data_IF_543545430094
#
_entry.id   IF_543545430094
#
_cell.length_a   1.000
_cell.length_b   1.000
_cell.length_c   1.000
_cell.angle_alpha   90.00
_cell.angle_beta   90.00
_cell.angle_gamma   90.00
#
_symmetry.space_group_name_H-M   'P 1'
#
loop_
_entity.id
_entity.type
_entity.pdbx_description
1 polymer ?
#
# COMPACT_ATOMS: atom_id res chain seq x y z
N UNK A 1 13.50 -7.78 -57.61
CA UNK A 1 11.66 -8.49 -57.31
C UNK A 1 11.32 -8.87 -55.62
N UNK A 2 12.32 -9.71 -55.20
CA UNK A 2 11.96 -10.32 -53.61
C UNK A 2 11.90 -9.38 -52.75
N UNK A 3 13.11 -8.00 -52.69
CA UNK A 3 12.97 -7.46 -51.70
C UNK A 3 11.73 -6.24 -51.42
N UNK A 4 10.91 -5.89 -53.19
CA UNK A 4 10.12 -5.08 -53.03
C UNK A 4 8.76 -5.68 -52.63
N UNK A 5 8.67 -7.10 -52.69
CA UNK A 5 7.59 -8.06 -52.13
C UNK A 5 7.78 -8.35 -50.62
N UNK A 6 8.58 -8.37 -50.18
CA UNK A 6 8.81 -8.45 -48.74
C UNK A 6 8.42 -7.08 -48.11
N UNK A 7 8.78 -5.69 -48.34
CA UNK A 7 8.78 -4.42 -48.15
C UNK A 7 7.23 -4.51 -48.09
N UNK A 8 6.52 -4.85 -49.54
CA UNK A 8 5.29 -4.95 -49.40
C UNK A 8 4.34 -5.72 -48.21
N UNK A 9 5.02 -7.02 -48.13
CA UNK A 9 4.16 -7.94 -47.08
C UNK A 9 4.29 -7.28 -45.63
N UNK A 10 5.39 -6.61 -45.08
CA UNK A 10 5.57 -5.90 -43.83
C UNK A 10 4.93 -4.60 -43.71
N UNK A 11 4.90 -4.30 -44.91
CA UNK A 11 3.80 -2.65 -44.63
C UNK A 11 2.66 -3.17 -44.74
N UNK A 12 1.69 -3.67 -45.31
CA UNK A 12 0.56 -4.36 -44.91
C UNK A 12 -0.02 -4.93 -43.41
N UNK A 13 1.04 -5.98 -43.00
CA UNK A 13 0.83 -6.65 -41.96
C UNK A 13 0.88 -5.11 -41.07
N UNK A 14 1.76 -4.28 -40.81
CA UNK A 14 2.08 -3.11 -39.89
C UNK A 14 0.47 -2.60 -40.12
N UNK A 15 0.04 -2.86 -40.72
CA UNK A 15 -1.41 -1.30 -41.59
C UNK A 15 -2.15 -2.00 -41.05
N UNK A 16 -2.45 -3.96 -41.40
CA UNK A 16 -3.49 -4.46 -40.34
C UNK A 16 -3.38 -4.69 -38.97
N UNK A 17 -2.32 -4.75 -38.15
CA UNK A 17 -2.11 -4.60 -37.12
C UNK A 17 -2.60 -3.53 -36.09
N UNK A 18 -1.91 -2.07 -36.66
CA UNK A 18 -2.15 -0.90 -36.62
C UNK A 18 -4.19 -0.62 -36.28
N UNK A 19 -4.94 -0.72 -37.81
CA UNK A 19 -6.02 -1.21 -37.59
C UNK A 19 -6.78 -1.43 -36.54
N UNK A 20 -6.08 -3.02 -36.57
CA UNK A 20 -6.63 -3.86 -34.98
C UNK A 20 -6.56 -3.22 -34.06
N UNK A 21 -5.44 -2.41 -33.77
CA UNK A 21 -5.09 -1.79 -32.42
C UNK A 21 -6.07 -0.74 -31.83
N UNK A 22 -6.50 0.51 -33.04
CA UNK A 22 -7.13 1.19 -32.91
C UNK A 22 -8.36 1.17 -32.95
N UNK A 23 -8.90 0.21 -33.53
CA UNK A 23 -10.45 -0.88 -33.71
C UNK A 23 -10.72 -1.30 -32.06
N UNK A 24 -10.31 -1.98 -31.73
CA UNK A 24 -10.11 -2.90 -30.42
C UNK A 24 -10.14 -1.78 -29.29
N UNK A 25 -9.17 -0.72 -29.44
CA UNK A 25 -9.33 0.19 -28.32
C UNK A 25 -10.64 1.31 -28.29
N UNK A 26 -11.21 1.32 -29.27
CA UNK A 26 -12.13 2.05 -29.67
C UNK A 26 -13.89 1.16 -29.26
N UNK A 27 -13.66 0.14 -29.47
CA UNK A 27 -14.93 -0.42 -28.97
C UNK A 27 -14.39 -0.77 -27.33
N UNK A 28 -13.42 -0.67 -26.92
CA UNK A 28 -13.60 -0.81 -25.42
C UNK A 28 -13.52 0.47 -24.89
N UNK A 29 -13.57 2.08 -25.42
CA UNK A 29 -13.90 2.97 -24.79
C UNK A 29 -14.93 3.20 -25.42
N UNK A 30 -15.90 2.31 -26.13
CA UNK A 30 -17.30 2.71 -26.47
C UNK A 30 -18.36 1.71 -25.51
N UNK A 31 -17.56 0.58 -25.28
CA UNK A 31 -18.22 -0.47 -24.47
C UNK A 31 -18.16 0.10 -22.63
N UNK A 32 -16.72 0.77 -22.13
CA UNK A 32 -16.82 1.76 -20.96
C UNK A 32 -18.15 2.75 -21.14
N UNK A 33 -18.34 3.74 -21.75
CA UNK A 33 -18.72 4.57 -21.89
C UNK A 33 -20.32 4.17 -21.71
N UNK A 34 -20.82 3.10 -22.52
CA UNK A 34 -22.34 2.52 -22.54
C UNK A 34 -22.20 1.59 -21.00
N UNK A 35 -21.21 1.35 -20.38
CA UNK A 35 -21.35 0.70 -19.45
C UNK A 35 -21.33 1.39 -17.90
N UNK A 36 -20.83 3.30 -18.21
CA UNK A 36 -21.24 4.07 -17.42
C UNK A 36 -22.12 4.67 -17.54
N UNK A 37 -23.08 4.64 -18.54
CA UNK A 37 -24.16 4.96 -18.90
C UNK A 37 -25.19 4.09 -18.36
N UNK A 38 -25.10 3.40 -18.68
CA UNK A 38 -25.78 2.04 -17.48
C UNK A 38 -26.03 2.55 -16.40
N UNK A 39 -24.86 2.57 -15.55
CA UNK A 39 -24.60 2.22 -14.20
C UNK A 39 -25.05 4.33 -13.93
N UNK A 40 -24.88 5.18 -14.07
CA UNK A 40 -25.62 5.86 -14.37
C UNK A 40 -27.16 6.15 -14.84
N UNK A 41 -27.87 5.46 -15.54
CA UNK A 41 -29.09 5.25 -16.00
C UNK A 41 -29.70 4.33 -14.84
N UNK A 42 -28.98 3.46 -14.03
CA UNK A 42 -29.45 2.49 -12.76
C UNK A 42 -29.46 3.75 -12.11
N UNK A 43 -28.59 4.59 -11.48
CA UNK A 43 -28.25 5.88 -10.66
C UNK A 43 -29.52 6.74 -10.94
N UNK A 44 -29.91 7.22 -11.99
CA UNK A 44 -31.16 8.02 -12.32
C UNK A 44 -32.77 7.15 -12.08
N UNK A 45 -33.25 6.37 -12.12
CA UNK A 45 -33.73 5.78 -12.30
C UNK A 45 -34.08 5.35 -10.96
N UNK A 46 -33.60 5.87 -9.92
CA UNK A 46 -33.75 5.60 -8.35
C UNK A 46 -33.92 6.44 -7.73
N UNK A 47 -34.27 7.57 -8.37
CA UNK A 47 -34.93 9.49 -8.12
C UNK A 47 -36.44 9.14 -6.98
N UNK A 48 -36.84 8.28 -7.07
CA UNK A 48 -38.23 7.76 -5.99
C UNK A 48 -38.12 6.86 -5.15
N UNK A 49 -37.27 6.96 -4.21
CA UNK A 49 -38.20 6.61 -2.42
C UNK A 49 -37.74 7.67 -1.38
N UNK A 50 -38.15 8.35 -0.74
CA UNK A 50 -38.20 8.56 0.51
C UNK A 50 -37.61 7.52 1.54
N UNK A 51 -36.42 7.66 2.06
CA UNK A 51 -36.33 6.13 3.12
C UNK A 51 -36.45 5.02 2.39
N UNK A 52 -35.79 3.85 2.70
CA UNK A 52 -35.88 2.41 2.25
C UNK A 52 -36.95 1.81 2.83
N UNK A 53 -37.76 1.47 1.92
CA UNK A 53 -38.80 0.72 2.58
C UNK A 53 -38.92 -0.18 3.57
N UNK A 54 -38.35 -0.78 3.40
CA UNK A 54 -37.74 -2.33 4.27
C UNK A 54 -37.02 -1.98 5.42
N UNK A 55 -36.32 -0.36 5.31
CA UNK A 55 -35.26 -0.12 6.49
C UNK A 55 -35.85 -0.26 8.24
N UNK A 56 -34.73 -1.23 8.66
CA UNK A 56 -34.97 -1.40 10.07
C UNK A 56 -33.34 -0.27 10.55
N UNK A 57 -33.70 0.72 11.40
CA UNK A 57 -32.72 1.24 12.02
C UNK A 57 -32.20 1.25 13.55
N UNK A 58 -31.48 0.72 14.29
CA UNK A 58 -31.28 0.68 15.65
C UNK A 58 -29.85 1.37 15.56
N UNK A 59 -29.82 2.44 16.33
CA UNK A 59 -28.72 2.80 16.70
C UNK A 59 -28.21 2.93 18.22
N UNK A 60 -26.82 2.52 18.77
CA UNK A 60 -26.16 2.37 19.77
C UNK A 60 -25.39 3.61 20.30
N UNK A 61 -25.27 4.10 21.21
CA UNK A 61 -24.36 4.86 22.17
C UNK A 61 -22.99 4.65 21.95
N UNK A 62 -22.59 5.33 21.26
CA UNK A 62 -20.73 4.59 20.93
C UNK A 62 -20.18 3.60 20.31
N UNK A 63 -21.07 3.45 19.28
CA UNK A 63 -20.83 1.80 18.11
C UNK A 63 -19.72 1.98 17.78
N UNK A 64 -19.33 0.21 18.01
CA UNK A 64 -17.75 -0.25 17.76
C UNK A 64 -17.82 -0.16 16.28
N UNK A 65 -18.83 -0.34 15.40
CA UNK A 65 -18.92 0.02 13.84
C UNK A 65 -20.31 0.55 13.42
N UNK A 66 -20.91 0.74 12.21
CA UNK A 66 -22.01 1.04 11.81
C UNK A 66 -22.07 0.15 10.27
N UNK A 67 -22.84 -0.76 10.49
CA UNK A 67 -23.35 -2.11 9.54
C UNK A 67 -24.91 -1.66 8.64
N UNK A 68 -24.59 -2.38 7.49
CA UNK A 68 -25.43 -2.49 6.73
C UNK A 68 -25.91 -4.10 6.70
N UNK A 69 -26.81 -4.55 6.95
CA UNK A 69 -26.81 -5.44 6.59
C UNK A 69 -28.13 -5.93 5.42
N UNK A 70 -28.17 -6.45 4.08
CA UNK A 70 -28.68 -6.85 3.16
C UNK A 70 -29.22 -8.34 3.14
N UNK A 71 -30.71 -8.72 3.11
CA UNK A 71 -31.35 -10.09 2.67
C UNK A 71 -32.51 -10.02 2.51
N UNK A 72 -32.70 -10.99 1.23
CA UNK A 72 -34.50 -10.39 1.28
C UNK A 72 -34.66 -11.30 1.82
N UNK A 73 -34.90 -12.60 3.34
CA UNK A 73 -35.25 -12.93 4.32
C UNK A 73 -35.34 -12.03 5.47
N UNK A 74 -36.99 -11.72 5.81
CA UNK A 74 -36.87 -10.57 6.68
C UNK A 74 -36.53 -11.22 8.45
N UNK A 75 -36.38 -12.72 8.54
CA UNK A 75 -36.54 -13.30 9.47
C UNK A 75 -34.86 -13.59 10.35
N UNK A 76 -34.11 -13.57 9.08
CA UNK A 76 -32.50 -13.30 8.89
C UNK A 76 -32.09 -12.00 9.19
N UNK A 77 -32.94 -11.03 8.63
CA UNK A 77 -32.42 -9.56 8.94
C UNK A 77 -32.47 -9.53 10.52
N UNK A 78 -33.63 -9.44 11.25
CA UNK A 78 -34.23 -9.85 12.85
C UNK A 78 -33.12 -10.29 13.57
N UNK A 79 -32.62 -11.58 13.28
CA UNK A 79 -31.47 -12.51 14.22
C UNK A 79 -30.14 -11.48 14.06
N UNK A 80 -29.84 -11.12 12.68
CA UNK A 80 -28.43 -9.83 11.89
C UNK A 80 -28.59 -9.16 13.05
N UNK A 81 -29.52 -8.04 13.24
CA UNK A 81 -30.09 -7.40 13.95
C UNK A 81 -29.34 -7.22 15.34
N UNK A 82 -30.48 -8.23 16.06
CA UNK A 82 -30.65 -8.72 17.49
C UNK A 82 -29.22 -9.18 18.07
N UNK A 83 -28.22 -9.73 17.41
CA UNK A 83 -26.91 -10.41 17.99
C UNK A 83 -26.23 -8.64 17.44
N UNK A 84 -26.04 -8.27 16.67
CA UNK A 84 -24.78 -7.10 16.35
C UNK A 84 -25.17 -6.06 17.21
N UNK A 85 -26.33 -6.01 17.42
CA UNK A 85 -26.50 -4.49 18.51
C UNK A 85 -26.65 -5.28 20.12
N UNK A 86 -26.58 -6.01 20.30
CA UNK A 86 -25.99 -7.00 21.31
C UNK A 86 -24.69 -6.75 22.00
N UNK A 87 -24.07 -7.14 20.60
CA UNK A 87 -22.49 -6.85 20.73
C UNK A 87 -21.97 -5.67 20.23
N UNK A 88 -22.53 -4.12 20.00
CA UNK A 88 -22.56 -3.29 20.53
C UNK A 88 -22.21 -2.07 18.84
N UNK A 89 -22.63 -3.22 17.94
CA UNK A 89 -22.75 -2.47 16.77
C UNK A 89 -24.44 -1.70 16.70
N UNK A 90 -23.67 -0.57 15.53
CA UNK A 90 -24.74 -0.07 15.37
C UNK A 90 -25.53 -0.67 13.83
N UNK A 91 -26.97 -0.74 13.40
CA UNK A 91 -27.10 -1.75 12.47
C UNK A 91 -28.60 -1.25 11.66
N UNK A 92 -28.33 -1.06 10.59
CA UNK A 92 -29.15 -0.85 9.24
C UNK A 92 -29.64 -2.16 8.57
N UNK A 93 -30.85 -2.40 8.78
CA UNK A 93 -31.04 -3.58 7.53
C UNK A 93 -32.33 -3.14 6.62
N UNK A 94 -31.88 -3.95 5.32
CA UNK A 94 -32.98 -3.23 4.21
C UNK A 94 -32.98 -5.04 3.27
N UNK A 95 -33.95 -4.85 2.80
CA UNK A 95 -34.58 -6.47 2.05
C UNK A 95 -34.20 -6.08 0.46
N UNK A 96 -33.42 -5.37 0.03
CA UNK A 96 -33.01 -5.14 -1.38
C UNK A 96 -31.47 -4.91 -1.58
N UNK A 97 -31.08 -5.23 -2.64
CA UNK A 97 -29.71 -4.71 -2.65
C UNK A 97 -29.68 -3.09 -3.16
N UNK A 98 -30.98 -2.38 -4.02
CA UNK A 98 -31.40 -1.46 -4.56
C UNK A 98 -31.49 -0.51 -3.24
N UNK A 99 -31.90 -0.80 -2.64
CA UNK A 99 -32.30 -0.22 -1.02
C UNK A 99 -30.71 0.01 -0.43
N UNK A 100 -30.01 -1.19 -0.54
CA UNK A 100 -28.85 -0.74 0.33
C UNK A 100 -27.60 -0.10 -0.76
N UNK A 101 -27.69 0.11 -1.92
CA UNK A 101 -26.88 1.42 -2.66
C UNK A 101 -27.31 2.64 -2.42
N UNK A 102 -28.96 2.67 -2.52
CA UNK A 102 -29.53 4.19 -1.97
C UNK A 102 -28.76 4.34 -0.47
N UNK A 103 -29.04 3.45 0.58
CA UNK A 103 -28.31 4.05 1.80
C UNK A 103 -26.82 4.24 1.89
N UNK A 104 -26.10 3.56 1.17
CA UNK A 104 -24.75 4.04 0.77
C UNK A 104 -24.49 5.29 0.86
N UNK A 105 -25.25 6.11 -0.12
CA UNK A 105 -24.75 7.22 -1.02
C UNK A 105 -25.52 8.24 -0.16
N UNK A 106 -26.47 8.13 0.74
CA UNK A 106 -26.95 8.82 1.94
C UNK A 106 -26.47 9.22 2.86
N UNK A 107 -25.64 7.46 3.77
CA UNK A 107 -25.17 7.93 5.12
C UNK A 107 -23.55 6.53 5.06
N UNK A 108 -22.92 6.90 6.12
CA UNK A 108 -22.01 6.69 6.67
C UNK A 108 -21.84 5.07 7.21
N UNK A 109 -21.46 4.20 6.58
CA UNK A 109 -21.41 2.77 6.96
C UNK A 109 -19.62 2.69 7.07
N UNK A 110 -19.11 1.55 8.09
CA UNK A 110 -17.89 1.32 8.06
C UNK A 110 -18.37 -0.31 7.07
N UNK A 111 -19.27 -1.32 7.43
CA UNK A 111 -19.36 -2.29 6.84
C UNK A 111 -20.62 -2.40 6.17
N UNK A 112 -20.68 -3.18 4.97
CA UNK A 112 -21.96 -3.99 4.21
C UNK A 112 -21.95 -5.17 4.53
N UNK A 113 -22.66 -6.04 4.64
CA UNK A 113 -23.27 -7.27 5.07
C UNK A 113 -24.23 -7.71 4.16
N UNK A 114 -23.34 -8.67 3.00
CA UNK A 114 -24.85 -8.31 1.64
C UNK A 114 -24.88 -10.04 1.73
N UNK A 115 -26.24 -11.04 1.78
CA UNK A 115 -26.97 -11.95 1.10
C UNK A 115 -25.97 -12.29 -0.20
N UNK A 116 -25.87 -13.45 -0.91
CA UNK A 116 -25.24 -13.69 -2.06
C UNK A 116 -26.51 -13.41 -3.42
N UNK A 117 -27.36 -14.07 -3.04
CA UNK A 117 -28.52 -14.21 -3.84
C UNK A 117 -29.85 -14.23 -3.02
N UNK A 118 -30.12 -12.48 -3.76
CA UNK A 118 -31.59 -11.95 -3.52
C UNK A 118 -32.15 -11.71 -4.96
N UNK A 119 -33.30 -11.36 -4.98
CA UNK A 119 -33.99 -11.22 -5.93
C UNK A 119 -33.96 -10.26 -6.57
N UNK A 120 -33.75 -9.97 -7.98
CA UNK A 120 -33.37 -8.40 -8.65
C UNK A 120 -32.07 -8.24 -8.43
N UNK A 121 -31.49 -7.67 -7.70
CA UNK A 121 -30.01 -7.02 -7.48
C UNK A 121 -29.19 -8.35 -6.63
N UNK A 122 -28.36 -9.44 -7.25
CA UNK A 122 -27.76 -9.49 -6.12
C UNK A 122 -26.46 -9.24 -5.04
N UNK A 123 -26.17 -9.99 -4.49
CA UNK A 123 -25.33 -9.53 -3.74
C UNK A 123 -23.49 -9.23 -4.16
N UNK A 124 -23.32 -9.85 -4.94
CA UNK A 124 -22.22 -9.07 -5.99
C UNK A 124 -22.40 -7.78 -6.66
N UNK A 125 -23.33 -7.73 -7.25
CA UNK A 125 -23.96 -6.41 -7.66
C UNK A 125 -24.23 -5.08 -6.69
N UNK A 126 -24.22 -6.01 -5.51
CA UNK A 126 -24.42 -5.18 -4.68
C UNK A 126 -22.83 -4.46 -3.86
N UNK A 127 -21.58 -5.54 -3.87
CA UNK A 127 -20.52 -5.39 -3.65
C UNK A 127 -19.79 -4.29 -4.81
N UNK A 128 -20.01 -4.90 -6.02
CA UNK A 128 -19.66 -3.86 -6.78
C UNK A 128 -20.17 -2.31 -7.19
N UNK A 129 -21.29 -2.11 -6.88
CA UNK A 129 -21.76 -0.49 -6.41
C UNK A 129 -21.05 -0.30 -5.12
N UNK A 130 -20.96 -0.68 -4.18
CA UNK A 130 -20.33 -0.10 -3.21
C UNK A 130 -18.95 -0.22 -3.13
N UNK A 131 -18.15 -0.85 -3.41
CA UNK A 131 -16.55 -0.34 -4.05
C UNK A 131 -16.83 0.49 -5.12
N UNK A 132 -17.50 0.59 -6.09
CA UNK A 132 -17.42 2.08 -6.91
C UNK A 132 -17.81 3.12 -6.22
N UNK A 133 -18.56 3.12 -5.37
CA UNK A 133 -19.07 4.51 -4.48
C UNK A 133 -18.62 4.93 -3.20
N UNK A 134 -18.14 3.75 -2.77
CA UNK A 134 -17.68 3.84 -1.35
C UNK A 134 -16.55 2.86 -1.05
N UNK A 135 -15.40 2.87 -1.35
CA UNK A 135 -14.00 2.17 -1.53
C UNK A 135 -13.62 1.72 -0.02
N UNK A 136 -14.20 3.01 0.62
CA UNK A 136 -13.73 3.26 2.25
C UNK A 136 -14.61 2.30 3.06
N UNK A 137 -15.35 1.68 2.38
CA UNK A 137 -16.97 0.30 3.36
C UNK A 137 -16.11 -0.94 2.79
N UNK A 138 -16.03 -1.19 4.03
CA UNK A 138 -15.90 -2.90 3.93
C UNK A 138 -16.42 -3.59 3.66
N UNK A 139 -16.91 -4.42 2.22
CA UNK A 139 -18.27 -5.35 2.57
C UNK A 139 -17.89 -6.95 2.34
N UNK A 140 -18.95 -7.58 3.17
CA UNK A 140 -18.57 -8.84 3.60
C UNK A 140 -19.79 -9.43 2.81
N UNK A 141 -19.37 -11.17 2.27
CA UNK A 141 -20.87 -11.45 1.51
C UNK A 141 -21.06 -12.75 2.70
N UNK A 142 -22.78 -12.77 2.62
CA UNK A 142 -22.93 -13.72 3.80
C UNK A 142 -23.95 -14.98 2.64
N UNK A 143 -23.40 -16.05 2.75
CA UNK A 143 -24.22 -16.72 2.00
C UNK A 143 -24.61 -18.26 2.62
N UNK A 144 -26.12 -19.11 2.44
CA UNK A 144 -25.74 -20.72 3.02
C UNK A 144 -25.61 -21.30 0.97
N UNK A 145 -25.41 -20.56 0.33
CA UNK A 145 -24.91 -21.47 -0.85
C UNK A 145 -23.55 -20.93 -1.44
N UNK A 146 -22.64 -20.99 -0.70
CA UNK A 146 -20.83 -20.48 -1.21
C UNK A 146 -20.15 -21.77 -1.74
N UNK A 147 -20.43 -21.44 -2.72
CA UNK A 147 -19.02 -22.09 -3.54
C UNK A 147 -17.76 -21.78 -4.01
N UNK A 148 -16.76 -22.33 -3.85
CA UNK A 148 -15.74 -21.83 -3.62
C UNK A 148 -15.22 -20.68 -5.02
N UNK A 149 -16.26 -20.82 -6.30
CA UNK A 149 -16.26 -19.77 -7.19
C UNK A 149 -16.62 -18.74 -6.71
N UNK A 150 -17.96 -18.73 -6.03
CA UNK A 150 -18.51 -17.60 -5.74
C UNK A 150 -18.07 -16.60 -4.95
N UNK A 151 -17.07 -17.53 -3.66
CA UNK A 151 -16.07 -16.78 -3.04
C UNK A 151 -15.66 -15.90 -3.89
N UNK A 152 -14.27 -16.96 -4.79
CA UNK A 152 -13.26 -16.01 -5.67
C UNK A 152 -13.76 -15.12 -6.38
N UNK A 153 -15.29 -14.94 -6.53
CA UNK A 153 -15.67 -14.04 -7.42
C UNK A 153 -15.97 -12.72 -6.36
N UNK A 154 -16.34 -13.23 -5.74
CA UNK A 154 -16.82 -11.76 -4.24
C UNK A 154 -15.41 -11.50 -3.66
N UNK A 155 -14.70 -11.75 -3.59
CA UNK A 155 -13.07 -11.12 -3.06
C UNK A 155 -12.77 -10.18 -4.71
N UNK A 156 -12.68 -10.80 -6.00
CA UNK A 156 -12.22 -9.99 -7.06
C UNK A 156 -13.20 -8.79 -7.34
N UNK A 157 -14.42 -8.30 -6.92
CA UNK A 157 -15.25 -7.38 -6.55
C UNK A 157 -15.33 -6.37 -5.36
N UNK A 158 -14.43 -6.62 -4.60
CA UNK A 158 -14.05 -5.51 -3.42
C UNK A 158 -14.51 -6.51 -2.08
N UNK A 159 -15.07 -7.71 -1.80
CA UNK A 159 -15.18 -8.17 -0.90
C UNK A 159 -14.28 -8.70 -0.07
N UNK A 160 -14.36 -7.87 1.03
CA UNK A 160 -12.88 -8.25 2.21
C UNK A 160 -12.77 -9.37 2.62
N UNK A 161 -14.16 -9.64 2.94
CA UNK A 161 -14.31 -11.10 3.71
C UNK A 161 -15.57 -12.12 3.31
N UNK A 162 -16.04 -13.16 3.41
CA UNK A 162 -17.28 -13.73 3.38
C UNK A 162 -17.47 -15.13 4.54
N UNK A 163 -19.00 -15.03 4.55
CA UNK A 163 -19.40 -16.19 5.98
C UNK A 163 -20.17 -16.90 5.09
N UNK A 164 -20.24 -18.01 6.03
CA UNK A 164 -21.04 -19.32 5.33
C UNK A 164 -22.38 -19.47 6.69
N UNK A 165 -23.60 -19.46 5.59
CA UNK A 165 -24.87 -19.80 6.90
C UNK A 165 -24.91 -21.27 6.51
N UNK A 166 -25.22 -21.66 7.82
CA UNK A 166 -25.56 -21.35 8.91
C UNK A 166 -24.77 -20.73 9.89
N UNK A 167 -24.93 -19.86 10.62
CA UNK A 167 -23.52 -19.63 12.06
C UNK A 167 -24.39 -19.61 12.85
N UNK A 168 -23.44 -19.47 14.00
CA UNK A 168 -23.81 -19.33 15.29
C UNK A 168 -23.65 -17.80 15.18
N UNK A 169 -24.50 -17.31 16.82
CA UNK A 169 -24.52 -16.25 16.99
C UNK A 169 -22.92 -15.52 17.45
N UNK A 170 -22.71 -16.68 18.44
CA UNK A 170 -20.71 -15.60 18.65
C UNK A 170 -20.10 -15.79 17.48
N UNK A 171 -20.02 -16.45 16.12
CA UNK A 171 -19.64 -17.35 14.78
C UNK A 171 -19.77 -15.89 14.41
N UNK A 172 -20.86 -14.88 14.26
CA UNK A 172 -21.01 -13.61 13.57
C UNK A 172 -20.11 -12.51 14.44
N UNK A 173 -20.56 -12.98 15.49
CA UNK A 173 -19.91 -11.57 16.65
C UNK A 173 -18.41 -11.85 16.40
N UNK A 174 -17.87 -12.78 16.36
CA UNK A 174 -16.36 -13.18 16.00
C UNK A 174 -15.90 -12.31 14.44
N UNK A 175 -16.77 -12.34 13.46
CA UNK A 175 -16.60 -12.16 12.25
C UNK A 175 -16.54 -10.41 12.48
N UNK A 176 -17.32 -10.59 12.92
CA UNK A 176 -17.80 -8.87 13.29
C UNK A 176 -16.52 -7.86 13.94
N UNK A 177 -16.04 -8.65 14.73
CA UNK A 177 -14.65 -7.80 15.76
C UNK A 177 -13.66 -8.03 15.02
N UNK A 178 -13.69 -9.23 13.89
CA UNK A 178 -12.64 -9.35 13.16
C UNK A 178 -12.74 -7.85 12.30
N UNK A 179 -13.68 -8.41 11.79
CA UNK A 179 -13.48 -6.85 10.55
C UNK A 179 -13.20 -5.46 11.04
N UNK A 180 -13.57 -5.26 12.43
CA UNK A 180 -13.30 -3.93 13.07
C UNK A 180 -11.89 -4.28 13.54
N UNK A 181 -10.94 -4.98 13.86
CA UNK A 181 -9.46 -4.56 14.17
C UNK A 181 -8.98 -4.69 12.70
N UNK A 182 -9.15 -5.63 11.84
CA UNK A 182 -8.96 -5.03 10.11
C UNK A 182 -8.34 -3.72 9.71
N UNK A 183 -9.58 -3.49 9.57
CA UNK A 183 -10.11 -1.58 9.41
C UNK A 183 -9.78 -1.20 10.52
N UNK A 184 -9.34 -1.12 11.58
CA UNK A 184 -8.58 -0.05 12.26
C UNK A 184 -7.16 -0.13 12.13
N UNK A 185 -6.77 -1.39 12.05
CA UNK A 185 -5.46 -1.79 11.54
C UNK A 185 -4.78 -1.18 10.32
N UNK A 186 -6.11 -1.27 9.52
CA UNK A 186 -6.10 -0.59 7.69
C UNK A 186 -5.69 0.95 7.76
N UNK A 187 -6.58 1.53 8.86
CA UNK A 187 -6.68 2.98 9.25
C UNK A 187 -5.62 3.51 9.93
N UNK A 188 -5.06 2.76 10.73
CA UNK A 188 -3.53 2.85 11.58
C UNK A 188 -2.26 3.13 10.28
N UNK A 189 -2.64 1.96 9.74
CA UNK A 189 -1.54 2.41 8.38
C UNK A 189 -1.52 3.26 7.74
N UNK A 190 -2.41 3.57 7.31
CA UNK A 190 -2.82 4.86 6.39
C UNK A 190 -2.55 6.24 7.10
N UNK A 191 -2.44 6.27 8.33
CA UNK A 191 -2.40 7.55 9.31
C UNK A 191 -0.89 7.88 9.35
N UNK A 192 -0.60 9.21 8.31
CA UNK A 192 1.02 9.31 8.39
C UNK A 192 1.81 9.67 9.69
N UNK A 193 2.79 8.92 9.61
CA UNK A 193 4.04 8.89 10.97
C UNK A 193 3.82 10.43 11.76
N UNK A 194 4.14 10.36 13.00
CA UNK A 194 4.98 11.57 13.50
C UNK A 194 5.95 11.64 13.83
N UNK A 195 6.42 12.36 12.92
CA UNK A 195 7.77 13.40 13.13
C UNK A 195 8.28 13.78 14.66
N UNK A 196 9.63 12.92 15.07
CA UNK A 196 10.35 13.42 16.05
C UNK A 196 11.29 14.01 15.83
N UNK A 197 11.74 14.88 16.73
CA UNK A 197 13.38 15.60 16.30
C UNK A 197 13.85 14.91 17.60
N UNK A 198 14.89 14.06 17.58
CA UNK A 198 15.78 13.17 18.77
C UNK A 198 17.01 13.41 18.39
N UNK A 199 17.88 13.31 19.80
CA UNK A 199 19.50 13.15 20.17
C UNK A 199 19.74 11.68 19.14
N UNK A 200 20.99 11.73 18.57
CA UNK A 200 21.84 10.89 17.71
C UNK A 200 21.79 9.80 18.87
N UNK A 201 22.12 9.76 19.98
CA UNK A 201 22.31 8.70 20.91
C UNK A 201 21.06 8.14 21.35
N UNK A 202 19.63 8.94 20.93
CA UNK A 202 18.69 8.30 21.60
C UNK A 202 18.31 6.83 21.04
N UNK A 203 17.57 6.20 21.79
CA UNK A 203 16.87 4.90 21.11
C UNK A 203 16.16 4.76 20.03
N UNK A 204 16.13 3.96 19.17
CA UNK A 204 15.48 4.04 17.85
C UNK A 204 13.85 3.52 18.77
N UNK A 205 13.07 4.54 18.18
CA UNK A 205 11.64 3.83 19.11
C UNK A 205 11.23 2.88 18.13
N UNK A 206 10.73 1.65 18.73
CA UNK A 206 10.27 0.82 17.98
C UNK A 206 8.91 0.47 17.12
N UNK A 207 8.27 1.67 17.78
CA UNK A 207 7.14 2.43 16.96
C UNK A 207 7.21 2.35 15.57
N UNK A 208 6.56 1.80 14.68
CA UNK A 208 6.48 2.05 13.00
C UNK A 208 5.92 3.78 13.05
N UNK A 209 5.30 4.02 13.62
CA UNK A 209 4.08 5.24 13.78
C UNK A 209 4.57 6.61 14.07
N UNK A 210 6.35 6.49 14.70
CA UNK A 210 7.12 7.84 15.35
C UNK A 210 8.48 7.49 13.84
N UNK A 211 8.67 8.27 13.44
CA UNK A 211 9.80 8.16 12.40
C UNK A 211 11.11 9.48 13.33
N UNK A 212 12.18 9.18 13.74
CA UNK A 212 12.65 9.31 14.48
C UNK A 212 13.66 10.88 13.63
N UNK A 213 13.70 11.95 13.72
CA UNK A 213 14.93 12.94 12.95
C UNK A 213 16.08 13.38 13.50
N UNK A 214 17.26 13.16 13.79
CA UNK A 214 18.32 13.30 14.15
C UNK A 214 18.74 14.94 14.08
N UNK A 215 18.94 15.85 15.66
CA UNK A 215 19.33 17.22 15.20
C UNK A 215 21.14 16.61 15.68
N UNK A 216 21.39 17.85 13.81
CA UNK A 216 22.85 17.96 13.72
C UNK A 216 22.84 16.46 12.75
N UNK A 217 22.10 16.17 12.60
CA UNK A 217 23.03 15.24 11.48
C UNK A 217 22.25 15.71 9.77
N UNK A 218 22.72 15.76 8.97
CA UNK A 218 22.22 15.78 7.47
C UNK A 218 21.65 14.49 6.65
N UNK A 219 20.45 15.14 5.86
CA UNK A 219 19.87 14.24 5.46
C UNK A 219 19.52 14.09 3.98
N UNK A 220 19.76 13.23 3.07
CA UNK A 220 19.81 13.16 1.67
C UNK A 220 18.17 12.57 1.57
N UNK A 221 17.85 13.25 0.33
CA UNK A 221 16.24 13.02 -0.03
C UNK A 221 16.69 11.69 -0.54
N UNK A 222 17.47 10.75 -0.82
CA UNK A 222 17.83 9.61 -0.98
C UNK A 222 17.93 8.57 0.27
N UNK A 223 17.38 8.77 1.28
CA UNK A 223 17.22 8.43 2.43
C UNK A 223 18.46 7.73 3.27
N UNK A 224 19.37 8.26 2.75
CA UNK A 224 20.77 8.51 3.71
C UNK A 224 20.59 9.75 4.17
N UNK A 225 21.35 9.28 6.02
CA UNK A 225 21.90 10.03 6.53
C UNK A 225 23.92 10.28 6.82
N UNK A 226 24.11 11.64 6.96
CA UNK A 226 25.27 11.76 6.73
C UNK A 226 25.90 12.82 8.28
N UNK A 227 26.92 12.19 9.24
CA UNK A 227 27.33 12.86 10.11
C UNK A 227 28.84 13.23 9.85
N UNK A 228 29.45 14.51 10.06
CA UNK A 228 30.73 14.77 9.34
C UNK A 228 31.41 14.39 10.97
N UNK A 229 32.45 13.75 11.02
CA UNK A 229 33.38 13.26 11.72
C UNK A 229 34.83 14.12 12.39
N UNK A 230 35.11 14.32 13.37
CA UNK A 230 35.96 15.12 13.91
C UNK A 230 37.61 14.35 12.94
N UNK A 231 37.41 14.06 12.21
CA UNK A 231 38.56 13.40 11.34
C UNK A 231 38.54 13.82 9.68
N UNK A 232 37.57 14.84 9.15
CA UNK A 232 37.02 14.79 8.76
C UNK A 232 36.07 14.20 7.29
N UNK A 233 36.04 12.61 7.79
CA UNK A 233 35.09 11.48 7.31
C UNK A 233 33.99 12.13 7.42
N UNK A 234 33.21 11.63 6.43
CA UNK A 234 31.70 11.49 6.83
C UNK A 234 31.06 10.37 6.93
N UNK A 235 30.83 9.79 7.67
CA UNK A 235 29.79 8.54 8.19
C UNK A 235 28.57 9.14 8.06
N UNK A 236 27.96 7.61 7.20
CA UNK A 236 26.51 7.24 6.19
C UNK A 236 26.13 6.07 6.53
N UNK A 237 24.80 6.14 6.91
CA UNK A 237 23.84 5.19 7.31
C UNK A 237 22.09 5.55 6.89
N UNK A 238 21.77 4.63 6.83
CA UNK A 238 20.11 4.02 6.59
C UNK A 238 19.33 4.99 7.50
N UNK A 239 18.42 6.07 7.23
CA UNK A 239 17.32 6.68 7.97
C UNK A 239 16.38 5.88 8.31
N UNK A 240 15.77 6.49 9.94
CA UNK A 240 14.87 5.62 10.93
C UNK A 240 13.51 5.77 9.69
N UNK A 241 13.26 6.45 8.54
CA UNK A 241 11.96 6.27 7.79
C UNK A 241 12.21 5.24 6.92
N UNK A 242 12.93 4.65 6.49
CA UNK A 242 12.81 3.29 5.44
C UNK A 242 12.49 2.06 6.11
N UNK A 243 13.11 1.59 7.30
CA UNK A 243 13.08 0.79 8.28
C UNK A 243 11.72 0.29 8.88
N UNK A 244 11.02 1.95 8.81
CA UNK A 244 9.38 1.78 9.23
C UNK A 244 8.49 1.78 8.53
N UNK A 245 9.01 2.06 7.08
CA UNK A 245 8.10 1.97 5.87
C UNK A 245 8.03 0.52 5.00
N UNK A 246 9.45 0.01 4.89
CA UNK A 246 9.44 -0.95 4.01
C UNK A 246 9.33 -2.70 5.06
N UNK A 247 9.79 -2.43 6.28
CA UNK A 247 9.98 -3.52 7.05
C UNK A 247 11.26 -4.12 7.77
N UNK A 248 11.31 -5.09 8.20
CA UNK A 248 12.24 -5.76 9.03
C UNK A 248 13.41 -6.29 7.49
N UNK A 249 14.66 -5.58 7.55
CA UNK A 249 16.05 -6.06 6.64
C UNK A 249 16.31 -7.71 7.02
N UNK A 250 16.42 -8.15 6.14
CA UNK A 250 16.98 -9.79 6.25
C UNK A 250 18.36 -9.53 6.08
N UNK A 251 19.19 -8.74 5.32
CA UNK A 251 20.54 -8.59 4.46
C UNK A 251 21.11 -7.27 4.10
N UNK A 252 22.03 -7.18 4.15
CA UNK A 252 22.34 -5.72 3.69
C UNK A 252 23.97 -6.19 2.67
N UNK A 253 23.84 -5.36 1.53
CA UNK A 253 25.27 -5.36 0.97
C UNK A 253 25.25 -3.91 1.01
N UNK A 254 27.11 -4.52 1.66
CA UNK A 254 27.89 -3.29 2.24
C UNK A 254 28.75 -3.13 0.95
N UNK A 255 29.28 -1.74 1.06
CA UNK A 255 30.52 -1.26 0.00
C UNK A 255 31.67 -1.82 0.27
N UNK A 256 32.39 -1.60 -1.31
CA UNK A 256 33.73 -2.07 -0.92
C UNK A 256 34.43 -0.94 -0.42
N UNK A 257 35.13 -1.40 0.64
CA UNK A 257 36.30 -0.32 1.30
C UNK A 257 37.80 -0.30 -0.03
N UNK A 258 37.50 1.51 0.05
CA UNK A 258 38.46 2.67 -0.91
C UNK A 258 37.90 2.44 -2.57
N UNK A 259 36.41 2.11 -2.47
CA UNK A 259 35.79 2.49 -3.61
C UNK A 259 35.52 3.88 -4.09
N UNK A 260 35.58 4.38 -5.27
CA UNK A 260 35.61 5.79 -5.06
C UNK A 260 33.93 5.69 -5.92
N UNK A 261 33.18 6.62 -5.32
CA UNK A 261 31.72 7.30 -4.99
C UNK A 261 31.43 8.29 -5.82
N UNK A 262 30.56 9.02 -6.54
CA UNK A 262 29.77 10.18 -6.99
C UNK A 262 28.66 10.00 -6.35
N UNK A 263 28.31 11.08 -5.73
CA UNK A 263 26.89 11.52 -5.47
C UNK A 263 25.51 10.89 -6.05
N UNK A 264 24.76 10.02 -6.13
CA UNK A 264 24.13 9.81 -6.41
C UNK A 264 24.24 8.16 -7.48
N UNK A 265 25.45 7.66 -6.75
CA UNK A 265 25.80 6.74 -7.33
C UNK A 265 25.41 5.04 -6.24
N UNK A 266 25.27 3.95 -6.83
CA UNK A 266 24.82 3.09 -5.28
C UNK A 266 26.07 2.74 -4.73
N UNK A 267 25.69 3.25 -3.26
CA UNK A 267 26.53 2.61 -2.67
C UNK A 267 26.09 1.33 -1.79
N UNK A 268 25.05 0.82 -1.17
CA UNK A 268 24.67 -0.12 -0.29
C UNK A 268 23.50 -0.50 -0.66
N UNK A 269 22.53 -2.10 -0.50
CA UNK A 269 21.83 -2.38 -0.69
C UNK A 269 21.15 -3.29 0.37
N UNK A 270 19.72 -2.92 0.24
CA UNK A 270 19.28 -4.16 1.47
C UNK A 270 18.26 -4.91 0.75
N UNK A 271 18.73 -6.51 1.31
CA UNK A 271 17.12 -7.30 0.99
C UNK A 271 16.32 -7.26 2.09
N UNK A 272 14.96 -7.49 1.84
CA UNK A 272 13.64 -7.09 2.18
C UNK A 272 12.79 -8.41 2.22
N UNK A 273 12.59 -9.13 3.39
CA UNK A 273 11.68 -10.05 3.44
C UNK A 273 12.65 -11.01 2.97
N UNK A 274 11.81 -12.23 2.90
CA UNK A 274 12.17 -13.56 2.08
C UNK A 274 12.23 -14.03 0.26
N UNK A 275 11.37 -13.16 0.03
CA UNK A 275 11.50 -13.37 -1.85
C UNK A 275 12.62 -12.44 -2.25
N UNK A 276 14.20 -11.64 -1.47
CA UNK A 276 14.67 -11.44 -2.26
C UNK A 276 14.99 -10.03 -3.08
N UNK A 277 13.71 -8.96 -2.71
CA UNK A 277 13.34 -7.91 -3.15
C UNK A 277 14.89 -7.09 -2.77
N UNK A 278 15.21 -6.60 -3.55
CA UNK A 278 16.44 -5.61 -2.65
C UNK A 278 16.52 -4.20 -3.37
N UNK A 279 16.39 -3.38 -2.18
CA UNK A 279 16.71 -1.50 -2.58
C UNK A 279 17.79 -1.12 -2.11
N UNK A 280 18.18 -0.36 -2.96
CA UNK A 280 19.73 0.41 -4.00
C UNK A 280 19.75 1.65 -3.12
N UNK A 281 20.33 2.29 -2.14
CA UNK A 281 20.81 3.58 -1.81
C UNK A 281 22.19 4.51 -2.07
N UNK A 282 21.27 5.38 -2.92
CA UNK A 282 22.69 6.26 -3.03
C UNK A 282 23.93 6.82 -2.17
N UNK A 283 24.88 6.82 -3.14
CA UNK A 283 25.70 7.84 -2.15
C UNK A 283 25.20 9.01 -2.04
N UNK A 284 25.43 9.43 -0.38
CA UNK A 284 24.66 11.11 -0.54
C UNK A 284 26.11 12.10 -0.74
N UNK A 285 27.04 11.57 -1.01
CA UNK A 285 28.14 12.29 -1.05
C UNK A 285 29.40 11.71 -1.79
N UNK A 286 30.24 12.57 -2.88
CA UNK A 286 31.46 12.02 -3.82
C UNK A 286 32.59 12.34 -3.20
N UNK A 287 33.24 11.13 -3.23
CA UNK A 287 34.13 10.86 -2.13
C UNK A 287 35.37 9.14 -2.08
N UNK A 288 35.59 8.97 -1.37
CA UNK A 288 36.26 7.59 -1.35
C UNK A 288 36.00 6.56 -0.19
N UNK A 289 35.42 5.64 0.05
CA UNK A 289 34.71 4.87 0.80
C UNK A 289 36.30 4.25 1.88
N UNK A 290 36.07 4.82 3.18
CA UNK A 290 37.24 4.60 4.16
C UNK A 290 36.85 3.26 4.96
N UNK A 291 36.17 3.10 5.68
CA UNK A 291 35.66 2.55 6.35
C UNK A 291 34.42 1.54 6.52
N UNK A 292 33.90 0.44 6.63
CA UNK A 292 32.73 -0.48 6.37
C UNK A 292 32.12 -0.80 7.34
N UNK A 293 31.52 -0.78 8.29
CA UNK A 293 30.51 -1.39 9.36
C UNK A 293 29.99 -2.95 9.50
N UNK A 294 31.27 -4.07 9.40
CA UNK A 294 31.22 -5.42 9.72
C UNK A 294 30.53 -5.75 10.52
N UNK A 295 29.92 -4.89 11.54
CA UNK A 295 28.86 -5.54 12.84
C UNK A 295 27.35 -5.48 11.87
N UNK A 296 27.11 -5.04 11.02
CA UNK A 296 25.45 -4.83 10.45
C UNK A 296 25.85 -6.90 9.42
N UNK A 297 27.20 -7.38 9.69
CA UNK A 297 27.00 -8.87 8.81
C UNK A 297 26.21 -9.57 10.26
N UNK A 298 26.33 -9.53 11.16
CA UNK A 298 25.82 -10.24 12.64
C UNK A 298 24.65 -9.49 13.31
N UNK A 299 24.73 -8.32 13.20
CA UNK A 299 23.96 -7.53 13.98
C UNK A 299 23.15 -6.57 12.88
N UNK A 300 22.41 -7.02 12.33
CA UNK A 300 21.52 -5.91 11.68
C UNK A 300 19.88 -4.93 12.42
N UNK A 301 20.19 -5.59 13.05
CA UNK A 301 19.19 -5.22 14.22
C UNK A 301 19.53 -3.38 14.57
N UNK A 302 21.17 -3.11 14.65
CA UNK A 302 21.44 -1.95 15.19
C UNK A 302 21.10 -0.75 13.94
N UNK A 303 20.77 -1.25 13.14
CA UNK A 303 19.63 -0.21 12.11
C UNK A 303 18.71 0.14 12.50
N UNK A 304 17.91 -0.41 13.35
CA UNK A 304 16.97 -0.42 13.68
C UNK A 304 16.52 0.36 15.36
N UNK A 305 17.86 -0.28 16.10
CA UNK A 305 17.94 -0.20 17.70
C UNK A 305 18.71 0.87 17.60
N UNK A 306 19.60 1.56 16.49
CA UNK A 306 20.44 2.13 17.21
C UNK A 306 20.59 3.06 15.73
N UNK A 307 20.09 3.61 14.39
CA UNK A 307 20.04 3.69 13.37
C UNK A 307 20.97 4.75 13.06
N UNK A 308 21.07 6.02 13.96
CA UNK A 308 22.09 7.30 14.11
C UNK A 308 23.67 7.32 15.10
N UNK A 309 23.78 6.22 15.18
CA UNK A 309 24.99 5.49 16.24
C UNK A 309 25.43 4.60 15.61
N UNK A 310 25.44 3.21 16.02
CA UNK A 310 25.68 2.20 15.63
C UNK A 310 25.14 1.23 14.45
N UNK A 311 23.83 1.73 13.99
CA UNK A 311 23.39 1.63 12.55
C UNK A 311 24.31 2.40 11.23
N UNK A 312 25.35 2.75 11.40
CA UNK A 312 25.87 3.58 10.39
C UNK A 312 26.41 2.75 9.22
N UNK A 313 26.76 2.36 8.50
CA UNK A 313 26.74 1.46 7.11
C UNK A 313 28.15 1.62 6.66
N UNK A 314 28.92 3.20 6.06
CA UNK A 314 30.49 3.00 5.91
C UNK A 314 30.54 4.66 6.24
N UNK A 315 32.21 4.46 6.46
CA UNK A 315 32.38 6.40 6.01
C UNK A 315 33.13 6.90 5.12
N UNK A 316 32.98 7.96 4.33
CA UNK A 316 33.55 8.77 3.26
C UNK A 316 34.43 9.54 3.37
N UNK A 317 35.92 9.32 2.73
CA UNK A 317 36.47 10.65 2.59
C UNK A 317 36.06 11.72 1.55
N UNK A 318 35.40 12.70 1.42
CA UNK A 318 34.89 13.43 0.89
C UNK A 318 35.75 14.49 0.01
N UNK A 319 35.41 14.21 -1.23
CA UNK A 319 36.54 15.00 -2.33
C UNK A 319 35.84 16.58 -2.52
N UNK A 320 34.55 16.70 -2.55
CA UNK A 320 33.54 17.78 -3.00
C UNK A 320 32.70 18.29 -1.64
N UNK A 321 32.65 18.27 -0.30
CA UNK A 321 31.86 18.32 0.48
C UNK A 321 31.23 19.44 0.88
N UNK A 322 31.40 20.87 0.80
CA UNK A 322 30.65 21.87 1.14
C UNK A 322 29.91 22.16 -0.17
N UNK A 323 30.42 21.67 -1.33
CA UNK A 323 29.21 21.26 -2.48
C UNK A 323 28.09 20.42 -2.67
N UNK A 324 28.39 19.23 -1.79
CA UNK A 324 27.37 18.00 -1.52
C UNK A 324 26.76 18.23 -0.50
N UNK A 325 27.43 18.92 0.57
CA UNK A 325 26.40 19.12 2.19
C UNK A 325 25.05 20.24 1.46
N UNK A 326 25.57 21.21 0.68
CA UNK A 326 25.08 21.94 0.26
C UNK A 326 22.87 21.45 -0.41
N UNK A 327 23.39 20.22 -0.92
CA UNK A 327 22.58 19.63 -1.22
C UNK A 327 21.34 18.42 -0.56
N UNK A 328 22.14 18.04 0.71
CA UNK A 328 21.50 17.61 2.04
C UNK A 328 20.91 18.52 3.09
N UNK A 329 19.75 17.93 3.79
CA UNK A 329 18.40 18.68 4.93
C UNK A 329 19.46 18.49 5.87
N UNK A 330 19.06 19.85 7.11
CA UNK A 330 19.59 19.58 8.27
C UNK A 330 17.89 20.50 9.15
N UNK A 331 18.15 19.54 10.60
CA UNK A 331 17.04 20.40 11.34
C UNK A 331 15.67 20.50 10.69
N UNK A 332 15.38 21.39 11.00
CA UNK A 332 14.21 21.88 10.63
C UNK A 332 13.23 21.67 8.98
N UNK A 333 14.33 21.92 8.49
CA UNK A 333 14.27 21.55 6.95
C UNK A 333 13.93 19.51 6.70
N UNK A 334 15.00 19.15 7.16
CA UNK A 334 14.98 17.68 7.27
C UNK A 334 13.32 17.01 7.87
N UNK A 335 12.81 17.86 9.06
CA UNK A 335 11.86 17.51 9.36
C UNK A 335 10.34 18.00 8.84
N UNK A 336 10.40 18.54 7.59
CA UNK A 336 9.50 19.45 6.83
C UNK A 336 9.92 18.67 5.77
N UNK A 337 10.69 17.98 5.55
CA UNK A 337 10.86 16.97 4.09
C UNK A 337 10.40 15.38 5.04
N UNK A 338 10.89 14.66 6.21
CA UNK A 338 10.09 14.22 6.25
C UNK A 338 8.32 13.79 6.59
N UNK A 339 8.13 15.17 7.01
CA UNK A 339 6.58 14.76 7.12
C UNK A 339 5.82 15.40 5.34
N UNK A 340 6.31 15.70 4.67
CA UNK A 340 6.10 15.31 3.05
C UNK A 340 6.53 14.01 2.52
N UNK A 341 7.39 13.35 3.17
CA UNK A 341 7.84 12.25 2.18
C UNK A 341 6.94 10.91 2.98
N UNK A 342 6.66 11.03 4.40
CA UNK A 342 5.43 10.13 5.07
C UNK A 342 4.04 10.59 3.80
N UNK A 343 3.96 11.69 3.94
CA UNK A 343 2.40 11.92 3.33
C UNK A 343 2.47 10.55 1.92
N UNK A 344 3.36 10.95 0.78
CA UNK A 344 3.88 10.74 -0.29
C UNK A 344 3.91 9.07 -0.29
N UNK A 345 4.55 8.60 0.68
CA UNK A 345 4.84 7.12 0.96
C UNK A 345 2.58 6.62 1.60
N UNK A 346 2.24 7.45 2.52
CA UNK A 346 1.20 6.83 2.68
C UNK A 346 0.33 6.87 1.31
N UNK A 347 0.04 7.89 0.51
CA UNK A 347 -0.67 7.76 -0.80
C UNK A 347 -0.44 7.00 -1.65
N UNK A 348 1.21 6.44 -1.79
CA UNK A 348 1.44 5.32 -2.90
C UNK A 348 0.88 3.88 -2.16
N UNK A 349 1.19 3.66 -0.97
CA UNK A 349 0.58 2.58 -0.26
C UNK A 349 -0.53 2.35 -0.25
N UNK A 350 -1.37 3.23 -0.08
CA UNK A 350 -2.79 2.92 -0.54
C UNK A 350 -3.56 2.82 -1.83
N UNK A 351 -2.53 3.24 -2.43
CA UNK A 351 -2.66 2.84 -4.39
C UNK A 351 -2.10 1.28 -4.85
N UNK A 352 -1.27 0.71 -3.75
CA UNK A 352 -0.55 -0.30 -4.23
C UNK A 352 -1.49 -1.28 -3.29
N UNK A 353 -2.26 -1.15 -2.04
CA UNK A 353 -2.99 -1.71 -1.37
C UNK A 353 -3.84 -2.17 -2.14
N UNK A 354 -5.34 -0.75 -2.60
CA UNK A 354 -5.76 -1.03 -3.32
C UNK A 354 -5.89 -1.30 -4.88
N UNK A 355 -4.52 -1.81 -4.78
CA UNK A 355 -4.81 -2.48 -6.21
C UNK A 355 -4.27 -4.06 -6.55
N UNK A 356 -4.59 -4.65 -4.91
CA UNK A 356 -4.12 -6.17 -4.35
C UNK A 356 -5.34 -6.91 -5.29
N UNK A 357 -5.19 -8.02 -5.50
CA UNK A 357 -7.00 -8.83 -5.78
C UNK A 357 -6.47 -9.51 -4.33
N UNK A 358 -8.26 -9.32 -4.22
CA UNK A 358 -8.42 -9.98 -2.39
C UNK A 358 -8.64 -11.11 -2.40
N UNK A 359 -7.82 -12.50 -3.27
CA UNK A 359 -7.48 -14.05 -2.98
C UNK A 359 -6.15 -13.65 -2.02
N UNK A 360 -5.42 -12.70 -2.30
CA UNK A 360 -3.91 -13.55 -1.51
C UNK A 360 -3.91 -12.70 -0.06
N UNK A 361 -5.59 -11.95 0.61
CA UNK A 361 -5.35 -11.50 1.79
C UNK A 361 -6.14 -12.76 2.83
N UNK A 362 -6.12 -14.00 2.12
CA UNK A 362 -6.48 -14.94 2.99
C UNK A 362 -5.93 -16.06 4.21
N UNK A 363 -4.49 -15.18 3.67
CA UNK A 363 -2.97 -16.44 4.08
C UNK A 363 -2.78 -16.01 5.52
N UNK A 364 -2.08 -16.74 6.54
CA UNK A 364 -2.38 -15.98 7.42
C UNK A 364 -0.20 -15.34 7.80
N UNK A 365 0.15 -15.84 6.41
CA UNK A 365 1.42 -15.07 6.21
C UNK A 365 1.41 -13.03 5.64
N UNK A 366 -0.03 -12.54 6.29
CA UNK A 366 -0.45 -11.47 6.24
C UNK A 366 0.83 -10.48 6.17
N UNK A 367 1.66 -10.35 7.28
CA UNK A 367 2.76 -9.76 6.87
C UNK A 367 3.36 -9.52 5.57
N UNK A 368 3.65 -10.95 5.03
CA UNK A 368 4.26 -10.60 3.74
C UNK A 368 3.54 -9.96 2.51
N UNK A 369 2.16 -9.93 2.86
CA UNK A 369 2.13 -9.07 1.19
C UNK A 369 1.42 -7.90 1.39
N UNK A 370 1.42 -7.50 3.05
CA UNK A 370 1.58 -5.91 3.20
C UNK A 370 2.97 -5.26 3.22
N UNK A 371 3.89 -6.12 3.29
CA UNK A 371 5.10 -5.85 3.46
C UNK A 371 5.82 -5.77 1.82
N UNK A 372 5.21 -6.38 1.10
CA UNK A 372 5.53 -6.48 -0.63
C UNK A 372 4.85 -5.20 -1.19
N UNK A 373 3.35 -4.87 -1.06
CA UNK A 373 2.93 -4.00 -0.95
C UNK A 373 3.67 -2.32 -0.61
N UNK A 374 3.76 -2.39 0.68
CA UNK A 374 5.20 -1.31 1.40
C UNK A 374 6.52 -0.76 0.87
N UNK A 375 6.69 -2.16 0.29
CA UNK A 375 8.01 -1.97 -0.17
C UNK A 375 8.03 -1.61 -1.90
N UNK A 376 7.57 -2.06 -2.63
CA UNK A 376 6.78 -1.33 -3.65
C UNK A 376 6.49 -0.15 -3.66
N UNK A 377 5.86 0.22 -3.17
CA UNK A 377 5.06 1.71 -2.56
C UNK A 377 6.58 2.48 -2.48
N UNK A 378 7.59 1.77 -1.59
CA UNK A 378 8.37 2.71 -1.40
C UNK A 378 9.66 2.75 -2.63
N UNK A 379 10.08 2.04 -3.09
CA UNK A 379 10.61 2.13 -4.51
C UNK A 379 10.29 2.72 -5.62
N UNK A 380 8.94 2.57 -5.99
CA UNK A 380 8.02 3.36 -7.06
C UNK A 380 8.49 4.89 -6.76
N UNK A 381 8.30 5.54 -5.33
CA UNK A 381 8.31 6.76 -4.83
C UNK A 381 9.71 7.27 -4.78
N UNK A 382 10.54 6.60 -4.12
CA UNK A 382 11.45 7.52 -3.47
C UNK A 382 12.91 6.95 -4.23
N UNK A 383 13.06 5.33 -4.67
CA UNK A 383 14.54 4.93 -5.55
C UNK A 383 14.11 5.62 -7.00
N UNK A 384 14.49 6.27 -7.28
CA UNK A 384 15.16 6.66 -8.81
C UNK A 384 16.01 5.22 -9.18
N UNK A 385 16.48 4.53 -10.11
CA UNK A 385 17.15 3.85 -10.57
C UNK A 385 18.52 4.51 -10.19
N UNK A 386 19.31 3.96 -9.30
CA UNK A 386 20.37 4.29 -8.83
C UNK A 386 20.96 4.40 -10.58
N UNK A 387 22.03 5.22 -11.04
CA UNK A 387 23.13 5.16 -11.67
C UNK A 387 24.04 3.78 -11.86
N UNK A 388 24.19 2.32 -12.59
CA UNK A 388 24.83 1.49 -12.50
C UNK A 388 26.34 2.57 -12.96
N UNK A 389 27.64 2.14 -12.45
CA UNK A 389 29.01 2.69 -12.53
C UNK A 389 29.31 2.31 -14.09
N UNK A 390 29.54 3.79 -14.74
CA UNK A 390 30.28 3.01 -16.20
C UNK A 390 31.51 2.03 -15.69
N UNK A 391 31.38 1.29 -16.21
CA UNK A 391 32.55 0.18 -15.95
C UNK A 391 34.13 1.06 -16.72
N UNK A 392 35.05 1.43 -15.58
CA UNK A 392 36.37 2.15 -16.66
C UNK A 392 36.71 0.48 -17.56
N UNK A 393 36.59 0.76 -18.35
CA UNK A 393 37.31 0.34 -19.19
C UNK A 393 38.68 0.91 -19.92
N UNK A 394 39.73 0.30 -18.80
CA UNK A 394 40.98 0.76 -19.47
C UNK A 394 42.09 -0.47 -19.49
N UNK A 395 42.01 -1.18 -20.48
CA UNK A 395 43.65 -1.09 -20.80
C UNK A 395 44.33 -1.67 -20.29
N UNK A 396 44.82 -3.24 -20.72
CA UNK A 396 45.61 -3.64 -20.32
C UNK A 396 46.38 -4.43 -21.85
N UNK A 397 46.95 -3.36 -22.54
CA UNK A 397 47.74 -3.84 -23.72
C UNK A 397 48.86 -4.22 -23.00
N UNK A 398 49.17 -5.36 -23.09
CA UNK A 398 50.93 -6.05 -23.04
C UNK A 398 51.01 -6.77 -24.51
#
# INVERSE_FOLDING_TARGET
MIFLMVLLTVVVFAVVDLTLRLTLKQMQATRARRERQQALDIGLKLEFAEEALSLKRVEVASPKGRILAVDDEPVILDSFRKILVLAGFAVDTVESGQEALSLVRKNDYDFVFTDLKMPGMDGLDVAKGVHHLRPDIDIAIITGYGTIESAVDAMRFGAVDYVQKPFTEDELVEFANRLVLRRQDRRERLTPPEIRLVTPSSAGVASPRVVNVPGGIYVSPEHSWVKIEMTGEARVGLDDFVQKSVGPVTAIRLPEPGRAVRRGDALFALSIGGDGQELRFAAPLSGKVVHVNHDLDYQLDLMRLRPYEQGWVCTIDPQELTADLGKLMIGADAVSWYQNEARRFTDRLTEELAAEPAVDRRSPHTNGTAQRAACRAFDKTFLQPARLPETAAQTVKV
#
